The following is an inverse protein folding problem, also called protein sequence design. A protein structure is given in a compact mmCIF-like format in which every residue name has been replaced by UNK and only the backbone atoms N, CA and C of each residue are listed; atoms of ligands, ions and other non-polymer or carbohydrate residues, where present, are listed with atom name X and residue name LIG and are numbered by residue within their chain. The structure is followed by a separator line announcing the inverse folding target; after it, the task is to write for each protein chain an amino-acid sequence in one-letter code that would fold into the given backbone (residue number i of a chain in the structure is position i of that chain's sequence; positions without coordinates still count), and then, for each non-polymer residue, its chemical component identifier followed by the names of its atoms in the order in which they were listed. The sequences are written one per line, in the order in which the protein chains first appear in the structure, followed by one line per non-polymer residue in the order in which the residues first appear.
data_IF_355662386758
#
_entry.id   IF_355662386758
#
_cell.length_a   1.000
_cell.length_b   1.000
_cell.length_c   1.000
_cell.angle_alpha   90.00
_cell.angle_beta   90.00
_cell.angle_gamma   90.00
#
_symmetry.space_group_name_H-M   'P 1'
#
loop_
_entity.id
_entity.type
_entity.pdbx_description
1 polymer ?
#
# COMPACT_ATOMS: atom_id res chain seq x y z
N UNK A 1 16.13 20.68 35.41
CA UNK A 1 15.69 21.68 34.79
C UNK A 1 14.98 22.24 33.42
N UNK A 2 16.63 21.79 32.58
CA UNK A 2 16.93 22.07 31.71
C UNK A 2 15.86 21.14 30.40
N UNK A 3 15.94 19.60 30.73
CA UNK A 3 15.17 18.88 30.15
C UNK A 3 14.06 18.70 30.16
N UNK A 4 13.38 19.03 30.95
CA UNK A 4 11.64 19.44 30.98
C UNK A 4 11.08 20.51 30.01
N UNK A 5 12.00 21.68 30.14
CA UNK A 5 11.61 22.63 29.54
C UNK A 5 12.18 23.02 27.73
N UNK A 6 12.93 21.73 27.54
CA UNK A 6 13.30 21.19 26.32
C UNK A 6 11.74 20.19 25.88
N UNK A 7 11.51 19.22 26.65
CA UNK A 7 10.25 18.05 26.61
C UNK A 7 9.14 18.82 26.17
N UNK A 8 8.90 19.97 27.05
CA UNK A 8 7.88 20.53 26.79
C UNK A 8 7.53 21.35 25.75
N UNK A 9 8.60 21.90 25.34
CA UNK A 9 9.06 22.58 23.89
C UNK A 9 8.46 21.55 22.88
N UNK A 10 9.27 20.21 22.63
CA UNK A 10 9.29 19.45 21.71
C UNK A 10 7.75 19.02 21.73
N UNK A 11 6.88 18.45 22.90
CA UNK A 11 5.89 18.13 22.81
C UNK A 11 4.62 19.07 22.04
N UNK A 12 4.84 20.50 22.29
CA UNK A 12 4.10 21.43 21.53
C UNK A 12 4.23 21.66 20.84
N UNK A 13 5.15 21.51 19.54
CA UNK A 13 6.34 21.68 18.83
C UNK A 13 5.59 20.61 17.58
N UNK A 14 4.87 19.16 18.48
CA UNK A 14 4.75 17.97 17.58
C UNK A 14 3.14 18.22 17.09
N UNK A 15 3.07 18.18 15.84
CA UNK A 15 1.59 18.18 15.06
C UNK A 15 0.93 17.09 15.72
N UNK A 16 -0.49 17.77 15.63
CA UNK A 16 -1.49 16.33 16.32
C UNK A 16 -1.70 15.65 15.03
N UNK A 17 -1.02 14.53 14.85
CA UNK A 17 -0.90 13.48 13.99
C UNK A 17 -2.07 12.38 13.99
N UNK A 18 -3.18 12.53 13.90
CA UNK A 18 -3.93 11.28 13.91
C UNK A 18 -3.61 10.05 13.51
N UNK A 19 -2.36 9.74 14.47
CA UNK A 19 -1.88 8.02 13.65
C UNK A 19 -3.50 7.14 13.80
N UNK A 20 -3.99 7.17 12.84
CA UNK A 20 -5.30 6.08 12.77
C UNK A 20 -4.76 4.98 13.10
N UNK A 21 -5.36 4.29 14.57
CA UNK A 21 -4.86 3.60 14.97
C UNK A 21 -5.34 2.01 15.13
N UNK A 22 -5.95 2.04 13.63
CA UNK A 22 -6.04 0.82 13.12
C UNK A 22 -4.90 0.13 12.85
N UNK A 23 -4.98 -0.96 12.74
CA UNK A 23 -3.55 -1.99 12.44
C UNK A 23 -4.11 -1.86 10.94
N UNK A 24 -2.74 -2.14 9.89
CA UNK A 24 -2.90 -2.84 9.01
C UNK A 24 -4.04 -3.22 8.44
N UNK A 25 -4.40 -2.86 7.50
CA UNK A 25 -5.62 -3.99 6.68
C UNK A 25 -5.51 -3.85 5.40
N UNK A 26 -5.22 -4.79 4.57
CA UNK A 26 -5.32 -5.35 2.93
C UNK A 26 -6.76 -6.15 3.02
N UNK A 27 -7.06 -5.52 1.78
CA UNK A 27 -7.91 -6.66 1.44
C UNK A 27 -7.31 -7.79 0.77
N UNK A 28 -8.51 -8.58 0.81
CA UNK A 28 -7.70 -9.94 0.10
C UNK A 28 -7.68 -9.61 -1.54
N UNK A 29 -6.66 -10.42 -2.26
CA UNK A 29 -6.59 -10.03 -3.79
C UNK A 29 -8.01 -10.72 -4.37
N UNK A 30 -8.21 -10.22 -5.07
CA UNK A 30 -9.54 -10.59 -6.15
C UNK A 30 -8.98 -11.09 -7.66
N UNK A 31 -8.50 -12.29 -7.53
CA UNK A 31 -7.86 -13.15 -8.67
C UNK A 31 -9.16 -13.67 -9.55
N UNK A 32 -8.91 -13.52 -10.49
CA UNK A 32 -9.75 -14.24 -11.63
C UNK A 32 -9.28 -14.61 -12.96
N UNK A 33 -9.42 -16.23 -13.18
CA UNK A 33 -8.79 -16.88 -13.99
C UNK A 33 -9.42 -16.56 -15.42
N UNK A 34 -8.27 -16.02 -16.84
CA UNK A 34 -8.87 -15.94 -18.00
C UNK A 34 -8.12 -16.63 -18.90
N UNK A 35 -8.68 -17.81 -19.02
CA UNK A 35 -7.74 -18.73 -19.92
C UNK A 35 -6.81 -18.45 -19.65
N UNK A 36 -5.52 -18.18 -20.08
CA UNK A 36 -4.06 -18.38 -19.88
C UNK A 36 -3.85 -17.49 -18.91
N UNK A 37 -4.32 -16.37 -18.67
CA UNK A 37 -4.01 -15.54 -17.57
C UNK A 37 -5.00 -14.90 -16.81
N UNK A 38 -4.34 -14.66 -15.20
CA UNK A 38 -5.06 -14.02 -14.64
C UNK A 38 -4.95 -12.99 -13.87
N UNK A 39 -6.42 -12.28 -14.02
CA UNK A 39 -6.75 -11.17 -13.98
C UNK A 39 -6.64 -10.80 -12.44
N UNK A 40 -6.04 -9.48 -11.89
CA UNK A 40 -5.82 -8.97 -10.40
C UNK A 40 -6.94 -7.45 -10.53
N UNK A 41 -8.46 -7.65 -10.07
CA UNK A 41 -8.93 -7.07 -10.41
C UNK A 41 -8.86 -6.14 -9.29
N UNK A 42 -8.64 -6.06 -8.11
CA UNK A 42 -8.75 -4.70 -6.85
C UNK A 42 -7.41 -4.49 -6.46
N UNK A 43 -6.35 -3.93 -7.59
CA UNK A 43 -4.62 -4.52 -7.32
C UNK A 43 -4.86 -3.07 -7.09
N UNK A 44 -5.34 -1.96 -7.63
CA UNK A 44 -5.52 -0.36 -7.28
C UNK A 44 -5.37 -0.42 -5.33
N UNK A 45 -6.82 -0.69 -4.79
CA UNK A 45 -7.13 -1.24 -3.31
C UNK A 45 -6.20 -1.79 -2.43
N UNK A 46 -5.39 -2.82 -2.98
CA UNK A 46 -4.30 -3.26 -2.33
C UNK A 46 -2.73 -2.33 -2.44
N UNK A 47 -2.73 -1.94 -3.54
CA UNK A 47 -1.70 -0.77 -3.83
C UNK A 47 -1.87 0.27 -2.62
N UNK A 48 -3.19 1.25 -2.29
CA UNK A 48 -3.45 2.00 -1.46
C UNK A 48 -3.52 1.95 -0.47
N UNK A 49 -4.13 0.57 0.20
CA UNK A 49 -3.45 -0.51 1.24
C UNK A 49 -2.08 -0.44 1.76
N UNK A 50 -1.39 -0.35 0.56
CA UNK A 50 -0.06 -0.82 1.14
C UNK A 50 0.66 0.72 1.18
N UNK A 51 -0.15 1.85 0.81
CA UNK A 51 0.38 3.13 0.57
C UNK A 51 1.91 3.40 -0.84
N UNK A 52 1.45 2.60 -1.73
CA UNK A 52 1.67 2.25 -2.46
C UNK A 52 1.83 2.59 -4.19
N UNK A 53 2.37 2.61 -5.54
CA UNK A 53 1.82 2.99 -6.74
C UNK A 53 1.48 1.48 -7.08
N UNK A 54 -0.07 1.74 -8.39
CA UNK A 54 0.13 0.27 -9.04
C UNK A 54 0.91 -0.13 -9.39
N UNK A 55 2.12 0.85 -10.47
CA UNK A 55 3.14 0.08 -11.04
C UNK A 55 3.92 -0.44 -10.10
N UNK A 56 4.19 0.11 -8.67
CA UNK A 56 5.22 -0.29 -8.02
C UNK A 56 4.60 -2.05 -7.36
N UNK A 57 3.50 -2.39 -7.09
CA UNK A 57 2.86 -3.32 -6.90
C UNK A 57 2.83 -4.35 -8.19
N UNK A 58 2.70 -3.66 -8.98
CA UNK A 58 2.25 -4.73 -10.28
C UNK A 58 4.05 -5.48 -10.73
N UNK A 59 5.15 -3.91 -10.69
CA UNK A 59 5.80 -4.95 -11.02
C UNK A 59 6.84 -6.01 -9.95
N UNK A 60 6.17 -5.67 -8.97
CA UNK A 60 6.66 -6.81 -7.51
C UNK A 60 6.02 -8.28 -7.78
N UNK A 61 4.80 -8.48 -8.94
CA UNK A 61 3.71 -9.51 -8.52
C UNK A 61 4.70 -9.95 -10.01
N UNK A 62 4.75 -9.14 -11.00
CA UNK A 62 5.86 -9.94 -12.27
C UNK A 62 6.60 -10.56 -11.25
N UNK A 63 7.33 -9.77 -11.02
CA UNK A 63 8.86 -10.62 -10.62
C UNK A 63 8.74 -11.63 -9.79
N UNK A 64 7.83 -11.43 -9.13
CA UNK A 64 7.72 -12.87 -7.65
C UNK A 64 7.06 -14.24 -8.39
N UNK A 65 6.39 -13.96 -9.35
CA UNK A 65 5.67 -14.80 -10.15
C UNK A 65 6.12 -15.39 -11.38
N UNK A 66 7.45 -14.86 -12.05
CA UNK A 66 8.72 -14.84 -13.26
C UNK A 66 7.16 -14.91 -14.60
N UNK A 67 6.38 -13.70 -14.74
CA UNK A 67 5.20 -13.57 -15.55
C UNK A 67 5.39 -12.18 -15.82
N UNK A 68 5.16 -12.03 -17.25
CA UNK A 68 5.04 -10.65 -17.98
C UNK A 68 3.06 -10.55 -17.78
N UNK A 69 2.86 -9.46 -17.78
CA UNK A 69 1.92 -8.73 -17.51
C UNK A 69 1.02 -7.49 -18.09
N UNK A 70 0.54 -6.70 -18.25
CA UNK A 70 0.03 -5.57 -18.55
C UNK A 70 -1.02 -5.28 -17.40
N UNK A 71 -0.91 -3.95 -17.14
CA UNK A 71 -1.52 -2.82 -16.31
C UNK A 71 -2.44 -2.12 -17.18
N UNK A 72 -3.52 -2.10 -16.74
CA UNK A 72 -4.31 -1.45 -17.46
C UNK A 72 -5.53 -0.61 -16.31
N UNK A 73 -5.91 0.15 -16.27
CA UNK A 73 -7.18 1.18 -15.57
C UNK A 73 -7.03 -0.01 -14.26
N UNK A 74 -6.09 0.27 -13.53
CA UNK A 74 -6.24 -0.39 -12.01
C UNK A 74 -5.93 -1.88 -11.92
N UNK A 75 -6.36 -2.74 -13.44
CA UNK A 75 -6.27 -4.31 -13.26
C UNK A 75 -5.00 -4.87 -14.11
N UNK A 76 -4.56 -5.42 -13.31
CA UNK A 76 -3.34 -6.40 -13.90
C UNK A 76 -3.98 -7.57 -14.56
N UNK A 77 -3.47 -8.27 -16.29
CA UNK A 77 -3.06 -9.09 -16.34
C UNK A 77 -2.29 -9.97 -17.08
#
# INVERSE_FOLDING_TARGET
MEYEASLDRALEAVPDIDSGGDRLSVPDAEAQADGAFTRFNNLETVADALNRSTDHLHRFVQRSLATSGKLEAGVGR
#
